data_IF_931248800511
#
_entry.id   IF_931248800511
#
_cell.length_a   1.000
_cell.length_b   1.000
_cell.length_c   1.000
_cell.angle_alpha   90.00
_cell.angle_beta   90.00
_cell.angle_gamma   90.00
#
_symmetry.space_group_name_H-M   'P 1'
#
loop_
_entity.id
_entity.type
_entity.pdbx_description
1 polymer ?
#
# COMPACT_ATOMS: atom_id res chain seq x y z
N UNK A 1 -20.69 -4.15 -4.30
CA UNK A 1 -20.39 -2.90 -3.66
C UNK A 1 -20.03 -1.91 -4.63
N UNK A 2 -20.67 -0.47 -4.24
CA UNK A 2 -20.38 0.77 -5.70
C UNK A 2 -18.83 0.94 -5.94
N UNK A 3 -18.63 1.06 -6.93
CA UNK A 3 -17.63 1.71 -7.70
C UNK A 3 -16.98 3.08 -6.40
N UNK A 4 -15.86 3.50 -6.63
CA UNK A 4 -15.60 4.86 -6.52
C UNK A 4 -16.17 5.46 -6.66
N UNK A 5 -16.29 6.12 -8.33
CA UNK A 5 -17.07 6.87 -9.55
C UNK A 5 -17.87 7.11 -9.05
N UNK A 6 -18.80 5.57 -8.82
CA UNK A 6 -20.52 5.66 -8.25
C UNK A 6 -20.55 6.64 -6.94
N UNK A 7 -19.60 6.53 -6.13
CA UNK A 7 -19.74 7.17 -4.95
C UNK A 7 -19.74 8.69 -5.13
N UNK A 8 -18.84 8.63 -5.15
CA UNK A 8 -18.16 10.46 -5.44
C UNK A 8 -19.54 10.97 -6.52
N UNK A 9 -19.71 10.26 -7.89
CA UNK A 9 -21.12 11.17 -8.63
C UNK A 9 -22.03 10.90 -7.63
N UNK A 10 -22.49 10.76 -6.78
CA UNK A 10 -23.43 10.47 -5.44
C UNK A 10 -23.40 11.54 -4.58
N UNK A 11 -22.49 12.15 -4.94
CA UNK A 11 -22.23 13.44 -3.59
C UNK A 11 -21.33 12.90 -2.36
N UNK A 12 -20.84 11.58 -1.76
CA UNK A 12 -20.30 11.10 -0.57
C UNK A 12 -19.06 11.62 -0.70
N UNK A 13 -18.62 12.11 0.64
CA UNK A 13 -17.37 11.98 1.11
C UNK A 13 -16.98 10.96 1.10
N UNK A 14 -15.64 10.59 0.95
CA UNK A 14 -14.73 9.18 1.77
C UNK A 14 -13.66 9.31 2.19
N UNK A 15 -13.48 8.34 3.49
CA UNK A 15 -12.40 8.78 4.41
C UNK A 15 -11.30 7.66 3.78
N UNK A 16 -10.23 7.95 3.89
CA UNK A 16 -8.95 7.39 3.57
C UNK A 16 -8.31 6.55 4.77
N UNK A 17 -7.38 5.87 4.51
CA UNK A 17 -6.84 5.37 5.91
C UNK A 17 -5.69 6.45 6.14
N UNK A 18 -5.07 5.97 6.97
CA UNK A 18 -3.76 6.66 7.21
C UNK A 18 -2.48 6.45 7.32
N UNK A 19 -1.48 6.45 7.76
CA UNK A 19 0.16 6.25 7.37
C UNK A 19 -0.19 4.78 7.86
N UNK A 20 0.96 4.13 7.09
CA UNK A 20 1.37 2.56 6.61
C UNK A 20 2.86 2.68 7.64
N UNK A 21 3.67 3.25 7.04
CA UNK A 21 5.16 3.21 7.16
C UNK A 21 5.07 3.45 9.17
N UNK A 22 4.73 4.19 9.70
CA UNK A 22 5.08 4.41 11.00
C UNK A 22 3.88 3.15 11.78
N UNK A 23 3.02 2.43 11.38
CA UNK A 23 2.24 1.41 11.25
C UNK A 23 2.95 0.11 11.24
N UNK A 24 3.66 -0.04 10.60
CA UNK A 24 4.13 -0.90 9.92
C UNK A 24 6.11 -1.20 10.93
N UNK A 25 6.27 -0.32 11.37
CA UNK A 25 7.42 -0.02 12.54
C UNK A 25 7.13 -0.76 13.56
N UNK A 26 5.98 -0.08 14.13
CA UNK A 26 5.25 -1.01 15.40
C UNK A 26 5.03 -2.14 15.44
N UNK A 27 5.14 -3.13 14.13
CA UNK A 27 5.10 -4.04 13.91
C UNK A 27 6.18 -5.29 13.21
N UNK A 28 7.24 -4.48 13.95
CA UNK A 28 8.52 -4.86 13.69
C UNK A 28 9.71 -4.52 12.17
N UNK A 29 9.05 -3.67 11.32
CA UNK A 29 9.83 -3.00 10.51
C UNK A 29 11.25 -2.06 11.22
N UNK A 30 12.54 -2.28 10.69
CA UNK A 30 13.51 -2.11 11.17
C UNK A 30 13.38 -0.64 10.44
N UNK A 31 14.30 0.21 11.19
CA UNK A 31 14.99 1.37 10.00
C UNK A 31 15.95 0.43 8.81
N UNK A 32 15.95 1.16 7.85
CA UNK A 32 16.45 0.79 6.48
C UNK A 32 15.95 -0.05 5.64
N UNK A 33 14.89 -1.01 6.22
CA UNK A 33 14.66 -1.92 5.84
C UNK A 33 13.62 -1.65 4.30
N UNK A 34 12.71 -2.31 3.58
CA UNK A 34 12.26 -1.79 2.66
C UNK A 34 10.75 -2.20 3.36
N UNK A 35 9.86 -1.24 3.33
CA UNK A 35 8.34 -1.48 3.85
C UNK A 35 7.64 -2.14 2.66
N UNK A 36 7.79 -2.17 1.23
CA UNK A 36 7.41 -2.89 0.29
C UNK A 36 7.85 -4.33 0.43
N UNK A 37 8.78 -4.99 0.80
CA UNK A 37 9.24 -6.48 0.86
C UNK A 37 8.50 -6.78 2.11
N UNK A 38 7.62 -6.66 3.16
CA UNK A 38 6.72 -7.00 4.10
C UNK A 38 5.34 -7.30 3.40
N UNK A 39 5.20 -7.10 2.25
CA UNK A 39 3.91 -7.99 1.42
C UNK A 39 4.60 -9.36 1.34
N UNK A 40 5.98 -9.90 1.16
CA UNK A 40 6.12 -10.93 1.19
C UNK A 40 6.44 -11.72 2.54
N UNK A 41 7.49 -11.01 3.02
CA UNK A 41 7.95 -11.42 4.21
C UNK A 41 6.94 -11.96 5.46
N UNK A 42 6.19 -10.59 5.36
CA UNK A 42 4.98 -10.43 6.80
C UNK A 42 4.00 -9.90 6.11
N UNK A 43 3.05 -10.78 5.53
CA UNK A 43 1.64 -10.25 4.94
C UNK A 43 0.69 -9.81 6.28
N UNK A 44 0.87 -10.57 7.62
CA UNK A 44 0.19 -10.70 8.62
C UNK A 44 0.37 -9.30 8.84
N UNK A 45 1.51 -8.82 9.47
CA UNK A 45 1.81 -7.09 9.40
C UNK A 45 0.73 -6.00 8.69
N UNK A 46 0.08 -6.48 7.08
CA UNK A 46 -0.76 -5.80 6.86
C UNK A 46 -1.65 -6.08 6.89
N UNK A 47 -2.27 -7.16 7.09
CA UNK A 47 -3.71 -7.64 7.72
C UNK A 47 -4.03 -6.62 9.06
N UNK A 48 -3.35 -7.00 10.01
CA UNK A 48 -3.01 -6.28 11.15
C UNK A 48 -3.61 -4.39 10.96
N UNK A 49 -2.90 -4.02 10.44
CA UNK A 49 -2.57 -2.04 9.63
C UNK A 49 -4.33 -2.01 9.18
N UNK A 50 -4.61 -2.94 8.01
CA UNK A 50 -5.62 -2.60 7.24
C UNK A 50 -6.98 -2.92 8.60
N UNK A 51 -7.00 -3.58 9.24
CA UNK A 51 -8.21 -3.93 10.06
C UNK A 51 -8.21 -2.86 11.18
N UNK A 52 -6.84 -2.45 11.38
CA UNK A 52 -7.19 -1.10 12.29
C UNK A 52 -7.77 0.19 11.67
N UNK A 53 -7.41 0.56 10.42
CA UNK A 53 -7.67 1.42 9.65
C UNK A 53 -9.68 1.09 9.14
N UNK A 54 -9.92 -0.23 8.93
CA UNK A 54 -11.44 -0.30 9.13
C UNK A 54 -11.91 -0.51 9.99
N UNK A 55 -11.47 -0.52 10.76
CA UNK A 55 -11.85 -0.66 12.55
C UNK A 55 -12.71 0.78 12.67
N UNK A 56 -11.94 1.67 12.33
CA UNK A 56 -11.48 2.90 12.13
C UNK A 56 -12.61 4.09 11.51
N UNK A 57 -13.23 2.65 10.38
CA UNK A 57 -13.69 3.39 10.02
C UNK A 57 -14.03 4.14 8.31
N UNK A 58 -12.42 3.63 7.94
CA UNK A 58 -11.87 3.69 6.40
C UNK A 58 -12.99 3.49 5.65
N UNK A 59 -13.05 4.22 4.22
CA UNK A 59 -13.85 3.64 2.99
C UNK A 59 -12.48 3.37 2.04
N UNK A 60 -11.21 3.65 2.33
CA UNK A 60 -10.24 3.28 0.98
C UNK A 60 -9.23 2.79 2.15
N UNK A 61 -8.37 1.77 1.55
CA UNK A 61 -7.71 1.14 2.00
C UNK A 61 -6.25 1.30 1.06
N UNK A 62 -5.19 1.67 1.48
CA UNK A 62 -4.18 1.95 0.39
C UNK A 62 -3.03 0.69 0.42
N UNK A 63 -2.56 0.05 -0.90
CA UNK A 63 -1.71 -0.75 -0.92
C UNK A 63 0.23 -0.56 -0.45
N UNK A 64 0.37 -1.65 0.39
CA UNK A 64 1.74 -1.04 0.92
C UNK A 64 2.32 -1.02 -0.38
N UNK A 65 2.79 -0.51 -1.10
CA UNK A 65 3.56 -0.53 -2.35
C UNK A 65 3.82 0.84 -3.25
N UNK A 66 3.84 2.08 -1.81
CA UNK A 66 4.38 3.53 -2.50
C UNK A 66 5.97 2.98 -3.17
N UNK A 67 6.66 1.96 -2.25
CA UNK A 67 8.18 2.34 -2.78
C UNK A 67 8.42 0.91 -3.85
N UNK A 68 7.13 0.74 -4.44
CA UNK A 68 7.28 -0.55 -4.83
C UNK A 68 7.64 -0.67 -6.88
N UNK A 69 8.80 0.34 -6.89
CA UNK A 69 8.75 0.57 -8.31
C UNK A 69 10.40 -0.45 -8.33
N UNK A 70 10.41 -0.81 -9.32
CA UNK A 70 11.85 -1.04 -9.67
C UNK A 70 13.16 -0.50 -9.24
N UNK A 71 12.91 0.70 -9.59
CA UNK A 71 13.77 1.82 -9.32
C UNK A 71 14.22 2.14 -7.86
N UNK A 72 13.69 2.05 -6.71
CA UNK A 72 13.17 2.13 -5.46
C UNK A 72 13.81 0.97 -4.83
N UNK A 73 13.18 0.17 -5.40
CA UNK A 73 13.72 -1.25 -5.01
C UNK A 73 14.84 -1.71 -4.81
N UNK A 74 15.93 -1.87 -5.59
CA UNK A 74 17.08 -1.73 -6.33
C UNK A 74 18.39 -1.35 -4.89
N UNK A 75 17.82 -0.39 -4.55
CA UNK A 75 18.58 0.03 -2.81
C UNK A 75 18.26 -1.44 -1.99
N UNK A 76 17.39 -2.17 -2.17
CA UNK A 76 17.39 -3.41 -0.87
C UNK A 76 17.35 -4.73 -1.76
N UNK A 77 18.08 -4.54 -3.04
CA UNK A 77 18.20 -5.87 -3.59
C UNK A 77 17.09 -6.70 -4.42
N UNK A 78 15.92 -5.68 -4.59
CA UNK A 78 14.46 -6.08 -4.80
C UNK A 78 14.04 -5.74 -6.09
N UNK A 79 14.68 -5.25 -6.87
CA UNK A 79 14.04 -4.73 -8.03
C UNK A 79 13.67 -5.68 -9.19
N UNK A 80 14.18 -7.05 -9.06
CA UNK A 80 13.75 -8.03 -9.99
C UNK A 80 12.31 -9.01 -9.52
N UNK A 81 11.75 -8.44 -8.15
CA UNK A 81 10.79 -8.57 -7.16
C UNK A 81 9.63 -7.55 -7.64
N UNK A 82 9.89 -6.67 -8.17
CA UNK A 82 8.75 -5.76 -8.48
C UNK A 82 7.04 -6.06 -8.65
N UNK A 83 7.08 -6.63 -9.89
CA UNK A 83 6.08 -7.07 -9.96
C UNK A 83 5.60 -8.61 -8.80
N UNK A 84 6.23 -9.55 -8.10
CA UNK A 84 5.69 -10.08 -6.77
C UNK A 84 5.40 -9.42 -5.89
N UNK A 85 6.34 -8.29 -5.08
CA UNK A 85 5.39 -7.24 -4.35
C UNK A 85 4.54 -6.95 -4.47
N UNK A 86 4.49 -5.84 -6.01
CA UNK A 86 2.84 -5.30 -6.13
C UNK A 86 1.51 -6.44 -6.49
N UNK A 87 1.68 -7.18 -6.86
CA UNK A 87 1.25 -8.29 -7.15
C UNK A 87 0.77 -8.65 -5.36
N UNK A 88 1.58 -9.34 -4.48
CA UNK A 88 1.36 -9.01 -3.27
C UNK A 88 0.56 -8.60 -2.36
N UNK A 89 1.17 -7.03 -2.32
CA UNK A 89 0.44 -6.18 -1.92
C UNK A 89 -0.99 -6.38 -2.20
N UNK A 90 -1.56 -6.30 -3.41
CA UNK A 90 -2.93 -5.77 -3.61
C UNK A 90 -3.77 -7.42 -3.00
N UNK A 91 -3.13 -8.16 -3.48
CA UNK A 91 -3.86 -9.86 -2.90
C UNK A 91 -3.85 -9.88 -1.24
N UNK A 92 -3.11 -9.38 -0.58
CA UNK A 92 -3.12 -9.46 0.84
C UNK A 92 -3.98 -8.33 1.56
N UNK A 93 -5.02 -7.28 0.42
CA UNK A 93 -5.71 -6.26 0.90
C UNK A 93 -6.80 -6.59 0.78
N UNK A 94 -7.12 -7.20 -0.36
CA UNK A 94 -7.99 -7.59 -1.06
C UNK A 94 -8.95 -8.35 -0.36
N UNK A 95 -8.25 -9.60 0.02
CA UNK A 95 -8.55 -10.36 1.39
C UNK A 95 -9.04 -9.89 2.33
N UNK A 96 -8.65 -9.06 3.20
CA UNK A 96 -8.66 -8.43 4.58
C UNK A 96 -10.00 -7.46 4.09
N UNK A 97 -9.96 -6.79 3.31
CA UNK A 97 -10.67 -5.65 3.06
C UNK A 97 -12.06 -6.13 2.30
N UNK A 98 -11.83 -6.80 1.82
CA UNK A 98 -13.43 -7.73 1.15
C UNK A 98 -14.14 -6.63 0.23
N UNK A 99 -15.66 -7.11 1.19
CA UNK A 99 -16.60 -5.95 0.16
C UNK A 99 -17.08 -4.40 1.42
N UNK A 100 -16.15 -4.63 2.22
CA UNK A 100 -15.80 -3.56 4.00
C UNK A 100 -15.33 -2.20 3.07
N UNK A 101 -14.38 -2.21 1.86
CA UNK A 101 -13.99 -0.89 1.72
C UNK A 101 -13.38 -0.79 0.54
N UNK A 102 -12.88 -0.26 -0.67
CA UNK A 102 -12.58 0.32 -1.52
C UNK A 102 -10.32 -0.33 -1.44
N UNK A 103 -10.23 -0.48 -2.24
CA UNK A 103 -8.67 -1.24 -2.46
C UNK A 103 -8.39 0.25 -3.11
N UNK A 104 -6.91 0.60 -2.51
CA UNK A 104 -6.53 2.11 -3.88
C UNK A 104 -5.15 1.73 -3.56
N UNK A 105 -4.44 1.64 -5.00
CA UNK A 105 -3.12 1.20 -5.10
C UNK A 105 -2.55 2.43 -4.89
N UNK A 106 -1.24 2.39 -4.27
CA UNK A 106 -0.41 3.26 -3.98
C UNK A 106 0.44 3.36 -5.20
N UNK A 107 1.58 4.48 -5.30
CA UNK A 107 2.16 4.26 -6.59
C UNK A 107 2.82 5.55 -6.07
N UNK A 108 4.33 5.86 -5.59
CA UNK A 108 5.29 6.41 -5.37
C UNK A 108 6.15 6.91 -6.16
N UNK A 109 6.95 7.63 -6.27
CA UNK A 109 7.92 8.78 -7.22
C UNK A 109 8.95 7.63 -7.23
N UNK A 110 9.54 7.81 -8.29
CA UNK A 110 10.93 7.08 -8.58
C UNK A 110 12.32 7.37 -7.79
N UNK A 111 11.89 8.80 -7.44
CA UNK A 111 13.44 9.00 -6.87
C UNK A 111 14.49 9.45 -8.09
N UNK A 112 13.96 9.39 -9.26
CA UNK A 112 14.84 9.73 -10.29
C UNK A 112 14.45 11.22 -11.37
N UNK A 113 15.06 12.44 -11.73
CA UNK A 113 14.73 13.21 -12.29
C UNK A 113 14.90 13.44 -13.90
N UNK A 114 14.18 13.50 -14.31
CA UNK A 114 13.94 13.92 -15.70
C UNK A 114 14.69 14.55 -16.48
N UNK A 115 15.51 13.60 -17.73
CA UNK A 115 16.11 14.86 -18.75
C UNK A 115 15.73 16.06 -19.11
N UNK A 116 16.25 17.30 -18.58
CA UNK A 116 17.95 17.02 -18.86
C UNK A 116 18.52 17.39 -17.28
N UNK A 117 17.57 17.11 -16.23
CA UNK A 117 17.73 17.30 -14.99
C UNK A 117 18.32 16.27 -14.10
N UNK A 118 18.17 15.30 -14.82
CA UNK A 118 18.90 13.84 -14.14
C UNK A 118 19.11 12.98 -15.25
#
# INVERSE_FOLDING_TARGET
MRSLRERLRAGETLVGDGAWGTQLMARGLKPGESPDALSLSNPDALVEVADLYLDAGADLITTNSFGASPLNLERHGLDGRAEEINRAAVATLQRVVADRALVSASVGPTGRVLAPYG
#
